data_IF_477216753767
#
_entry.id   IF_477216753767
#
_cell.length_a   1.000
_cell.length_b   1.000
_cell.length_c   1.000
_cell.angle_alpha   90.00
_cell.angle_beta   90.00
_cell.angle_gamma   90.00
#
_symmetry.space_group_name_H-M   'P 1'
#
loop_
_entity.id
_entity.type
_entity.pdbx_description
1 polymer ?
#
# COMPACT_ATOMS: atom_id res chain seq x y z
N UNK A 1 11.37 -10.80 -0.35
CA UNK A 1 9.80 -10.85 0.64
C UNK A 1 9.74 -9.97 -0.84
N UNK A 2 9.20 -10.14 -1.80
CA UNK A 2 8.78 -9.19 -3.01
C UNK A 2 7.36 -8.18 -2.77
N UNK A 3 7.25 -7.60 -1.33
CA UNK A 3 6.24 -7.30 -0.83
C UNK A 3 6.62 -5.87 -0.08
N UNK A 4 5.99 -5.17 0.42
CA UNK A 4 6.33 -3.54 1.37
C UNK A 4 5.42 -3.72 2.39
N UNK A 5 5.86 -3.71 3.67
CA UNK A 5 5.14 -4.12 5.23
C UNK A 5 4.36 -2.80 5.46
N UNK A 6 3.26 -2.97 5.88
CA UNK A 6 2.29 -1.97 6.33
C UNK A 6 3.20 -0.77 6.73
N UNK A 7 2.82 0.59 6.68
CA UNK A 7 3.84 1.93 6.49
C UNK A 7 4.45 2.03 5.57
N UNK A 8 5.25 1.25 5.32
CA UNK A 8 6.33 1.24 4.28
C UNK A 8 6.20 2.09 2.37
N UNK A 9 7.24 2.29 2.08
CA UNK A 9 7.36 3.01 0.89
C UNK A 9 7.18 1.69 0.19
N UNK A 10 5.74 1.74 -1.12
CA UNK A 10 5.36 0.95 -1.77
C UNK A 10 5.45 1.95 -3.08
N UNK A 11 5.64 1.25 -4.02
CA UNK A 11 5.65 1.25 -5.41
C UNK A 11 4.46 0.59 -6.65
N UNK A 12 4.07 1.21 -7.65
CA UNK A 12 3.33 0.55 -8.61
C UNK A 12 3.70 -1.25 -8.95
N UNK A 13 4.59 -1.51 -8.75
CA UNK A 13 5.21 -2.91 -8.90
C UNK A 13 5.18 -3.13 -7.71
N UNK A 14 4.94 -2.94 -6.52
CA UNK A 14 5.61 -3.86 -5.35
C UNK A 14 3.82 -3.79 -4.57
N UNK A 15 3.58 -4.47 -4.29
CA UNK A 15 2.07 -4.90 -3.29
C UNK A 15 2.33 -4.82 -1.74
N UNK A 16 1.59 -4.29 -1.20
CA UNK A 16 1.47 -4.48 0.35
C UNK A 16 1.91 -5.65 0.61
N UNK A 17 2.71 -6.26 1.75
CA UNK A 17 2.36 -7.72 2.40
C UNK A 17 1.14 -8.05 2.98
N UNK A 18 0.74 -7.45 3.74
CA UNK A 18 -0.95 -7.73 3.88
C UNK A 18 -2.05 -7.17 2.93
N UNK A 19 -2.48 -7.94 2.50
CA UNK A 19 -3.39 -8.19 1.85
C UNK A 19 -4.98 -6.82 2.36
N UNK A 20 -5.10 -6.72 3.13
CA UNK A 20 -5.60 -5.61 4.01
C UNK A 20 -5.55 -4.41 3.89
N UNK A 21 -3.98 -4.20 3.13
CA UNK A 21 -3.24 -3.20 2.93
C UNK A 21 -3.37 -2.96 1.21
N UNK A 22 -3.55 -1.68 0.64
CA UNK A 22 -3.20 -1.23 -0.50
C UNK A 22 -2.28 0.00 -0.59
N UNK A 23 -1.23 -0.21 -1.79
CA UNK A 23 -0.36 1.20 -1.90
C UNK A 23 -1.03 1.71 -2.50
N UNK A 24 -1.17 3.57 -1.30
CA UNK A 24 -2.07 4.35 -1.57
C UNK A 24 -0.58 5.96 -1.92
N UNK A 25 -0.76 6.43 -3.21
CA UNK A 25 -0.05 7.46 -3.24
C UNK A 25 -0.55 8.71 -2.45
N UNK A 26 0.13 9.00 -1.76
CA UNK A 26 -0.44 10.88 -1.34
C UNK A 26 -0.43 11.59 -2.25
N UNK A 27 0.11 11.91 -3.30
CA UNK A 27 0.20 13.13 -4.50
C UNK A 27 -0.08 12.38 -5.37
N UNK A 28 -0.71 12.87 -6.69
CA UNK A 28 -1.02 12.49 -7.66
C UNK A 28 0.07 12.12 -8.80
N UNK A 29 1.45 12.36 -8.54
CA UNK A 29 2.39 12.29 -9.07
C UNK A 29 3.14 11.16 -9.15
N UNK A 30 2.02 10.19 -7.93
CA UNK A 30 2.92 9.01 -7.66
C UNK A 30 4.06 8.84 -6.80
N UNK A 31 4.18 10.18 -6.25
CA UNK A 31 5.26 10.09 -4.83
C UNK A 31 4.91 10.34 -3.59
N UNK A 32 5.88 9.30 -2.88
CA UNK A 32 5.24 8.82 -1.40
C UNK A 32 4.12 7.81 -0.77
N UNK A 33 4.02 7.00 -2.36
CA UNK A 33 3.33 5.81 -2.19
C UNK A 33 3.38 4.76 -0.93
N UNK A 34 2.52 4.97 0.07
CA UNK A 34 2.71 3.87 1.01
C UNK A 34 1.41 2.85 1.59
N UNK A 35 1.70 1.60 2.03
CA UNK A 35 1.03 0.51 2.71
C UNK A 35 0.36 0.77 3.30
N UNK A 36 -0.55 2.40 3.50
CA UNK A 36 -1.65 2.81 4.38
C UNK A 36 -3.03 2.60 4.15
N UNK A 37 -3.46 2.06 2.78
CA UNK A 37 -5.08 2.53 2.44
C UNK A 37 -5.28 0.72 2.84
N UNK A 38 -6.31 1.11 4.03
CA UNK A 38 -6.95 -0.33 4.50
C UNK A 38 -8.10 -0.44 3.65
N UNK A 39 -8.34 -1.40 2.77
CA UNK A 39 -9.29 -2.24 1.48
C UNK A 39 -10.54 -2.29 3.34
N UNK A 40 -11.34 -1.65 2.38
CA UNK A 40 -12.90 -1.82 3.18
C UNK A 40 -13.25 -3.21 3.22
N UNK A 41 -12.88 -3.88 2.48
CA UNK A 41 -13.76 -5.83 2.53
C UNK A 41 -13.02 -6.08 3.62
N UNK A 42 -11.68 -5.68 4.44
CA UNK A 42 -11.18 -6.75 5.49
C UNK A 42 -11.80 -5.40 6.81
N UNK A 43 -13.01 -4.74 6.98
CA UNK A 43 -13.11 -4.44 7.92
C UNK A 43 -14.32 -5.05 8.48
N UNK A 44 -14.42 -6.94 8.00
CA UNK A 44 -15.67 -7.41 8.81
C UNK A 44 -14.96 -8.37 8.54
#
# INVERSE_FOLDING_TARGET
>A
ADCSATGDTCDHTKKCCDDCYTCRCGTPWGANCRCDYYKARCDT
#
